data_IF_141090344620
#
_entry.id   IF_141090344620
#
_cell.length_a   1.000
_cell.length_b   1.000
_cell.length_c   1.000
_cell.angle_alpha   90.00
_cell.angle_beta   90.00
_cell.angle_gamma   90.00
#
_symmetry.space_group_name_H-M   'P 1'
#
loop_
_entity.id
_entity.type
_entity.pdbx_description
1 polymer ?
#
# COMPACT_ATOMS: atom_id res chain seq x y z
N UNK A 1 12.05 -7.85 -28.50
CA UNK A 1 12.80 -7.57 -27.78
C UNK A 1 12.47 -7.34 -26.38
N UNK A 2 11.88 -7.49 -25.85
CA UNK A 2 11.66 -6.45 -24.12
C UNK A 2 12.66 -6.72 -24.06
N UNK A 3 13.82 -5.10 -22.92
CA UNK A 3 13.95 -4.89 -22.52
C UNK A 3 13.42 -5.64 -21.17
N UNK A 4 14.65 -6.17 -20.73
CA UNK A 4 13.75 -6.72 -19.32
C UNK A 4 14.76 -5.39 -18.90
N UNK A 5 13.84 -4.80 -17.98
CA UNK A 5 14.29 -3.48 -17.51
C UNK A 5 15.61 -4.77 -15.90
N UNK A 6 16.60 -4.34 -15.37
CA UNK A 6 16.98 -5.00 -14.75
C UNK A 6 16.80 -4.22 -12.50
N UNK A 7 15.51 -3.82 -13.01
CA UNK A 7 15.05 -3.22 -11.74
C UNK A 7 14.06 -4.27 -10.68
N UNK A 8 14.79 -4.02 -9.15
CA UNK A 8 13.65 -4.98 -8.16
C UNK A 8 12.65 -4.87 -8.40
N UNK A 9 11.86 -5.96 -8.64
CA UNK A 9 10.22 -5.73 -8.78
C UNK A 9 9.45 -5.68 -7.52
N UNK A 10 8.68 -4.91 -7.65
CA UNK A 10 7.44 -4.49 -6.93
C UNK A 10 6.46 -5.51 -6.02
N UNK A 11 5.89 -5.24 -5.13
CA UNK A 11 4.84 -5.73 -4.52
C UNK A 11 4.11 -6.89 -5.78
N UNK A 12 4.08 -8.19 -5.71
CA UNK A 12 3.60 -8.85 -6.71
C UNK A 12 1.88 -8.53 -7.03
N UNK A 13 1.62 -8.29 -6.05
CA UNK A 13 -0.08 -7.70 -6.41
C UNK A 13 -0.72 -6.27 -7.11
N UNK A 14 1.13 -5.21 -7.27
CA UNK A 14 1.24 -4.01 -7.69
C UNK A 14 1.08 -3.73 -9.17
N UNK A 15 1.80 -5.20 -9.49
CA UNK A 15 2.81 -5.39 -11.07
C UNK A 15 1.91 -5.36 -12.11
N UNK A 16 0.35 -5.57 -12.21
CA UNK A 16 -0.67 -5.19 -12.95
C UNK A 16 -1.03 -3.84 -13.11
N UNK A 17 -0.58 -2.97 -12.33
CA UNK A 17 -1.34 -1.87 -12.14
C UNK A 17 -0.44 -0.73 -11.95
N UNK A 18 1.00 -0.62 -11.67
CA UNK A 18 1.97 0.21 -11.44
C UNK A 18 3.14 0.15 -12.59
N UNK A 19 3.57 1.03 -12.99
CA UNK A 19 4.89 1.45 -13.57
C UNK A 19 6.05 1.80 -12.65
N UNK A 20 7.10 1.18 -12.71
CA UNK A 20 8.46 1.84 -12.01
C UNK A 20 8.46 3.34 -12.14
N UNK A 21 8.66 4.05 -10.87
CA UNK A 21 8.73 5.98 -11.46
C UNK A 21 10.40 5.81 -11.24
N UNK A 22 11.05 6.12 -11.61
CA UNK A 22 12.48 6.50 -11.59
C UNK A 22 13.13 5.81 -10.80
N UNK A 23 13.72 4.78 -11.49
CA UNK A 23 14.24 3.74 -10.94
C UNK A 23 15.67 3.76 -10.91
N UNK A 24 16.21 4.74 -11.73
CA UNK A 24 17.31 4.82 -11.41
C UNK A 24 18.17 5.73 -10.03
N UNK A 25 16.97 6.48 -9.27
CA UNK A 25 17.35 7.43 -7.92
C UNK A 25 16.69 6.34 -6.96
N UNK A 26 16.33 5.09 -6.85
CA UNK A 26 16.37 4.07 -5.73
C UNK A 26 17.23 4.02 -5.16
N UNK A 27 17.35 3.46 -3.60
CA UNK A 27 18.40 3.08 -2.79
C UNK A 27 17.99 1.43 -3.10
N UNK A 28 18.76 1.00 -2.46
CA UNK A 28 19.00 -0.65 -2.38
C UNK A 28 17.92 -0.85 -1.94
N UNK A 29 16.75 -0.63 -0.81
CA UNK A 29 15.90 -1.52 -0.40
C UNK A 29 14.86 -0.97 -0.71
N UNK A 30 14.45 0.21 -1.34
CA UNK A 30 13.45 1.23 -2.07
C UNK A 30 12.79 0.78 -3.39
N UNK A 31 11.74 0.67 -3.26
CA UNK A 31 11.01 1.10 -4.57
C UNK A 31 9.98 1.43 -5.03
N UNK A 32 9.59 2.04 -6.05
CA UNK A 32 8.35 3.34 -6.26
C UNK A 32 7.70 2.77 -7.42
N UNK A 33 6.17 2.62 -7.58
CA UNK A 33 5.65 2.59 -8.60
C UNK A 33 4.58 3.53 -8.15
N UNK A 34 4.31 4.25 -9.72
CA UNK A 34 3.23 4.68 -10.49
C UNK A 34 2.01 4.19 -10.72
N UNK A 35 0.76 4.78 -9.59
CA UNK A 35 -0.14 4.18 -10.16
C UNK A 35 -0.70 4.53 -11.95
N UNK A 36 -0.97 2.90 -13.03
CA UNK A 36 -1.14 3.76 -14.01
C UNK A 36 -1.92 2.34 -14.51
N UNK A 37 -3.49 2.43 -15.03
CA UNK A 37 -4.12 1.65 -15.82
C UNK A 37 -3.59 0.21 -16.78
N UNK A 38 -4.15 -0.43 -17.32
CA UNK A 38 -3.16 -1.09 -19.06
C UNK A 38 -4.07 0.04 -19.88
N UNK A 39 -5.14 0.68 -19.52
CA UNK A 39 -5.29 1.66 -20.87
C UNK A 39 -4.67 3.25 -20.62
N UNK A 40 -3.40 3.57 -19.27
CA UNK A 40 -2.60 4.56 -19.69
C UNK A 40 -3.36 5.36 -18.55
N UNK A 41 -4.14 5.65 -17.47
CA UNK A 41 -4.95 6.46 -17.22
C UNK A 41 -4.30 6.29 -15.42
N UNK A 42 -4.15 7.20 -15.01
CA UNK A 42 -2.94 7.92 -14.12
C UNK A 42 -3.81 8.51 -12.55
N UNK A 43 -5.19 9.08 -12.89
CA UNK A 43 -6.21 10.06 -11.78
C UNK A 43 -6.49 8.85 -11.34
N UNK A 44 -7.17 8.59 -10.30
CA UNK A 44 -7.84 8.06 -9.27
C UNK A 44 -8.58 8.29 -7.83
N UNK A 45 -9.86 7.98 -7.75
CA UNK A 45 -10.14 8.30 -6.31
C UNK A 45 -9.67 7.53 -4.88
N UNK A 46 -9.22 7.79 -4.41
CA UNK A 46 -8.49 7.26 -2.78
C UNK A 46 -9.79 6.72 -2.00
N UNK A 47 -10.05 5.78 -1.58
CA UNK A 47 -10.49 4.53 -0.51
C UNK A 47 -9.86 4.22 0.72
N UNK A 48 -10.60 4.36 1.81
CA UNK A 48 -9.30 3.58 2.79
C UNK A 48 -10.83 3.04 3.68
N UNK A 49 -9.93 1.85 4.54
CA UNK A 49 -10.60 1.57 5.89
C UNK A 49 -9.39 1.65 7.27
N UNK A 50 -9.78 2.36 7.78
CA UNK A 50 -8.67 2.69 9.08
C UNK A 50 -9.16 4.25 9.56
N UNK A 51 -8.23 4.34 11.02
CA UNK A 51 -8.60 5.58 11.58
C UNK A 51 -7.71 7.06 11.17
N UNK A 52 -8.09 7.81 10.94
CA UNK A 52 -6.85 8.78 10.43
C UNK A 52 -6.48 9.59 11.76
N UNK A 53 -4.98 8.96 11.72
CA UNK A 53 -4.20 9.93 13.24
C UNK A 53 -2.82 10.32 12.18
N UNK A 54 -2.56 12.20 12.42
CA UNK A 54 -1.56 12.24 12.51
C UNK A 54 -1.46 12.74 10.13
N UNK A 55 -2.31 12.75 9.95
CA UNK A 55 -1.71 12.57 7.70
C UNK A 55 -1.81 10.78 7.66
N UNK A 56 -1.65 9.88 9.07
CA UNK A 56 -2.15 8.61 8.62
C UNK A 56 -2.99 7.91 8.34
N UNK A 57 -3.32 6.64 7.94
CA UNK A 57 -4.17 6.02 7.84
C UNK A 57 -3.68 4.79 9.16
N UNK A 58 -4.06 4.20 10.31
CA UNK A 58 -3.94 3.51 11.20
C UNK A 58 -4.96 2.53 11.40
N UNK A 59 -4.39 1.30 12.06
CA UNK A 59 -5.24 0.16 12.28
C UNK A 59 -6.56 0.29 13.35
N UNK A 60 -7.85 -0.40 12.94
CA UNK A 60 -8.37 -0.38 13.84
C UNK A 60 -9.02 -0.97 15.02
N UNK A 61 -9.25 -1.23 15.69
CA UNK A 61 -9.74 -2.41 16.50
C UNK A 61 -10.03 -3.83 16.13
N UNK A 62 -10.94 -3.61 15.16
CA UNK A 62 -11.43 -4.85 14.14
C UNK A 62 -10.70 -5.01 13.02
N UNK A 63 -10.09 -4.77 12.30
CA UNK A 63 -9.12 -5.27 11.73
C UNK A 63 -7.96 -3.79 10.85
N UNK A 64 -6.86 -4.69 10.61
CA UNK A 64 -6.05 -3.31 9.45
C UNK A 64 -6.56 -2.93 8.54
N UNK A 65 -5.68 -2.01 8.55
CA UNK A 65 -5.99 -0.66 7.01
C UNK A 65 -6.19 -1.47 5.88
N UNK A 66 -7.24 -0.83 5.24
CA UNK A 66 -7.43 -1.05 3.74
C UNK A 66 -6.87 0.21 3.51
N UNK A 67 -6.09 0.05 1.77
CA UNK A 67 -6.48 1.12 0.89
C UNK A 67 -6.23 0.66 -0.38
N UNK A 68 -7.52 1.33 -1.07
CA UNK A 68 -7.98 0.85 -2.54
C UNK A 68 -8.06 2.47 -3.27
N UNK A 69 -7.57 2.40 -4.50
CA UNK A 69 -7.61 2.72 -5.57
C UNK A 69 -8.80 2.72 -6.68
N UNK A 70 -9.71 4.09 -6.77
CA UNK A 70 -10.82 3.60 -7.75
C UNK A 70 -10.76 4.09 -9.21
N UNK A 71 -10.89 3.52 -10.59
CA UNK A 71 -11.10 4.49 -11.12
C UNK A 71 -12.13 4.94 -12.07
N UNK A 72 -12.07 6.43 -11.87
CA UNK A 72 -13.60 7.64 -11.83
C UNK A 72 -13.85 7.32 -13.41
N UNK A 73 -14.01 6.48 -14.03
CA UNK A 73 -14.33 6.39 -15.18
C UNK A 73 -15.30 4.76 -15.85
N UNK A 74 -14.53 3.81 -14.87
CA UNK A 74 -14.92 2.58 -15.31
C UNK A 74 -15.42 1.92 -13.71
N UNK A 75 -15.54 2.58 -12.77
CA UNK A 75 -15.70 2.37 -11.40
C UNK A 75 -14.66 1.14 -10.60
N UNK A 76 -13.90 0.82 -11.48
CA UNK A 76 -12.78 -0.39 -11.20
C UNK A 76 -11.88 0.04 -9.90
N UNK A 77 -11.77 -0.96 -8.93
CA UNK A 77 -11.24 -0.71 -7.96
C UNK A 77 -10.40 -1.65 -7.84
N UNK A 78 -9.05 -0.91 -7.23
CA UNK A 78 -7.73 -1.84 -7.00
C UNK A 78 -7.08 -1.82 -5.50
N UNK A 79 -6.48 -2.54 -5.52
CA UNK A 79 -6.32 -2.50 -4.10
C UNK A 79 -4.59 -2.70 -4.08
N UNK A 80 -4.65 -1.15 -3.26
CA UNK A 80 -3.30 -0.55 -3.02
C UNK A 80 -2.31 -1.18 -1.90
N UNK A 81 -3.18 -1.48 -0.26
CA UNK A 81 -2.74 -2.27 0.23
C UNK A 81 -4.02 -3.20 1.23
N UNK A 82 -3.62 -4.14 1.76
CA UNK A 82 -4.67 -4.50 2.44
C UNK A 82 -3.55 -5.00 3.53
N UNK A 83 -3.64 -4.33 5.15
CA UNK A 83 -2.90 -4.74 6.18
C UNK A 83 -3.64 -6.62 6.73
N UNK A 84 -4.80 -6.84 6.27
CA UNK A 84 -5.01 -8.31 6.61
C UNK A 84 -4.13 -9.01 6.11
N UNK A 85 -3.63 -8.90 5.10
CA UNK A 85 -3.15 -9.71 3.77
C UNK A 85 -1.39 -9.67 4.26
N UNK A 86 -1.07 -8.18 3.60
CA UNK A 86 0.16 -7.75 3.03
C UNK A 86 1.05 -7.13 4.28
N UNK A 87 0.27 -7.02 5.61
CA UNK A 87 0.90 -6.12 6.83
C UNK A 87 1.91 -6.97 7.55
N UNK A 88 2.86 -6.25 8.18
CA UNK A 88 3.89 -7.65 8.66
C UNK A 88 3.64 -8.84 9.90
N UNK A 89 2.30 -8.02 10.43
CA UNK A 89 1.20 -9.13 11.62
C UNK A 89 0.45 -10.02 10.97
N UNK A 90 0.36 -9.64 9.63
CA UNK A 90 -0.86 -10.82 8.70
C UNK A 90 0.54 -11.75 8.53
N UNK A 91 1.41 -11.25 7.86
CA UNK A 91 2.49 -12.19 7.06
C UNK A 91 3.44 -13.06 8.35
N UNK A 92 3.45 -12.74 9.15
CA UNK A 92 3.94 -13.62 10.64
C UNK A 92 3.26 -13.87 12.04
N UNK A 93 2.30 -12.79 12.68
CA UNK A 93 2.10 -13.02 13.80
C UNK A 93 0.42 -13.30 14.22
N UNK A 94 -0.02 -12.89 12.94
CA UNK A 94 -1.64 -12.81 13.53
C UNK A 94 -2.29 -13.85 12.19
N UNK A 95 -3.54 -14.62 12.60
CA UNK A 95 -4.47 -14.92 11.68
C UNK A 95 -6.01 -14.13 11.61
N UNK A 96 -6.00 -13.21 10.35
CA UNK A 96 -7.42 -12.90 10.74
C UNK A 96 -8.60 -13.30 10.52
N UNK A 97 -10.51 -13.02 11.40
CA UNK A 97 -11.38 -13.68 10.49
C UNK A 97 -11.56 -13.93 9.60
N UNK A 98 -12.49 -14.59 9.11
CA UNK A 98 -13.34 -13.90 7.23
C UNK A 98 -13.80 -12.72 7.22
N UNK A 99 -14.53 -12.36 8.40
CA UNK A 99 -15.37 -11.33 8.83
C UNK A 99 -14.35 -9.90 8.83
N UNK A 100 -13.21 -10.23 9.20
CA UNK A 100 -11.74 -8.96 9.17
C UNK A 100 -11.60 -8.89 7.83
N UNK A 101 -11.89 -10.18 7.03
CA UNK A 101 -11.27 -9.64 5.11
C UNK A 101 -12.68 -9.01 4.89
N UNK A 102 -13.67 -9.52 4.84
CA UNK A 102 -14.87 -8.97 4.48
C UNK A 102 -15.55 -7.59 4.59
N UNK A 103 -15.69 -7.48 5.71
CA UNK A 103 -16.39 -6.78 6.23
C UNK A 103 -16.08 -5.41 6.97
N UNK A 104 -14.62 -4.98 5.97
CA UNK A 104 -14.24 -3.53 6.60
C UNK A 104 -14.82 -2.74 5.91
N UNK A 105 -16.33 -2.45 6.33
CA UNK A 105 -16.93 -1.54 5.88
C UNK A 105 -17.61 -0.61 6.97
N UNK A 106 -18.35 0.83 6.84
CA UNK A 106 -17.52 1.41 5.25
C UNK A 106 -16.52 2.14 4.85
N UNK A 107 -16.19 1.98 3.66
CA UNK A 107 -15.22 2.46 3.09
C UNK A 107 -15.40 4.13 3.11
N UNK A 108 -14.03 4.92 3.62
CA UNK A 108 -14.38 6.46 3.48
C UNK A 108 -13.71 6.76 2.44
N UNK A 109 -14.26 7.86 1.45
CA UNK A 109 -13.53 8.67 0.62
C UNK A 109 -12.46 9.25 1.21
N UNK A 110 -11.46 9.43 0.45
CA UNK A 110 -10.02 10.47 0.75
C UNK A 110 -10.31 11.52 0.01
N UNK A 111 -10.82 12.71 0.69
CA UNK A 111 -10.80 14.17 -0.14
C UNK A 111 -9.71 14.89 0.38
N UNK A 112 -8.80 15.57 -0.14
CA UNK A 112 -7.81 16.92 0.17
C UNK A 112 -8.08 17.66 1.02
N UNK A 113 -7.44 18.91 1.50
CA UNK A 113 -8.29 20.09 2.40
C UNK A 113 -8.61 21.15 1.16
N UNK A 114 -8.71 20.87 -0.14
CA UNK A 114 -8.96 21.89 -0.92
C UNK A 114 -10.33 21.02 -1.92
N UNK A 115 -10.91 19.91 -1.41
CA UNK A 115 -11.86 19.23 -1.68
C UNK A 115 -11.96 18.60 -3.10
N UNK A 116 -10.33 18.11 -3.60
CA UNK A 116 -10.10 17.33 -4.20
C UNK A 116 -10.68 16.02 -4.09
N UNK A 117 -11.32 15.24 -4.98
CA UNK A 117 -11.02 13.24 -4.68
C UNK A 117 -10.34 12.55 -5.72
N UNK A 118 -9.63 13.37 -6.79
CA UNK A 118 -8.75 12.27 -7.63
C UNK A 118 -7.28 12.58 -7.70
N UNK A 119 -6.43 12.06 -7.93
CA UNK A 119 -4.94 12.25 -7.40
C UNK A 119 -4.16 10.78 -8.34
N UNK A 120 -3.29 11.41 -8.80
CA UNK A 120 -2.22 10.48 -9.36
C UNK A 120 -1.25 10.19 -7.74
N UNK A 121 -1.39 8.45 -8.07
CA UNK A 121 -0.87 8.06 -7.04
C UNK A 121 0.58 7.32 -7.36
N UNK A 122 1.41 7.40 -6.24
CA UNK A 122 2.90 6.82 -5.97
C UNK A 122 2.60 5.88 -4.72
N UNK A 123 3.43 4.91 -5.25
CA UNK A 123 3.56 3.95 -3.94
C UNK A 123 4.82 3.50 -3.98
N UNK A 124 5.18 3.56 -2.38
CA UNK A 124 6.53 3.47 -2.26
C UNK A 124 6.84 2.46 -1.11
N UNK A 125 7.43 1.24 -1.68
CA UNK A 125 7.63 0.05 -0.80
C UNK A 125 8.91 0.10 -0.23
N UNK A 126 9.63 0.08 1.21
CA UNK A 126 10.66 -0.02 1.90
C UNK A 126 11.05 -1.71 1.92
N UNK A 127 12.02 -2.07 1.64
CA UNK A 127 12.43 -3.68 2.43
C UNK A 127 13.36 -3.76 3.15
N UNK A 128 13.50 -2.70 4.22
CA UNK A 128 14.49 -2.83 4.84
C UNK A 128 13.70 -3.07 6.42
N UNK A 129 14.25 -4.06 6.81
CA UNK A 129 14.05 -4.45 8.29
C UNK A 129 15.10 -3.72 9.32
N UNK A 130 14.46 -2.62 10.20
CA UNK A 130 15.38 -2.32 10.81
C UNK A 130 16.26 -3.17 11.97
N UNK A 131 16.88 -4.04 12.30
CA UNK A 131 17.36 -4.98 12.99
C UNK A 131 17.55 -4.43 14.17
N UNK A 132 18.13 -3.07 13.92
CA UNK A 132 19.10 -2.53 15.24
C UNK A 132 17.56 -1.79 16.16
N UNK A 133 16.43 -1.39 15.52
CA UNK A 133 15.29 -0.94 16.35
C UNK A 133 14.34 -2.63 17.23
N UNK A 134 13.80 -3.62 16.04
CA UNK A 134 13.34 -4.56 16.41
C UNK A 134 13.88 -5.32 17.88
N UNK A 135 15.22 -5.54 17.21
CA UNK A 135 16.41 -6.26 18.70
C UNK A 135 16.42 -5.18 19.91
N UNK A 136 16.00 -4.00 20.06
CA UNK A 136 16.82 -3.35 20.71
C UNK A 136 16.38 -3.43 22.27
N UNK A 137 14.92 -4.33 22.50
CA UNK A 137 14.55 -4.85 23.95
C UNK A 137 14.89 -6.32 24.51
N UNK A 138 15.23 -7.17 23.45
CA UNK A 138 15.49 -8.31 24.50
C UNK A 138 16.90 -8.84 23.97
N UNK A 139 17.55 -8.33 24.40
CA UNK A 139 19.19 -8.37 24.77
C UNK A 139 19.93 -8.06 26.09
N UNK A 140 19.11 -8.49 26.93
CA UNK A 140 19.53 -8.14 28.17
C UNK A 140 20.49 -9.50 28.76
N UNK A 141 21.91 -9.17 28.68
CA UNK A 141 22.89 -10.05 28.30
C UNK A 141 23.52 -9.70 29.70
N UNK A 142 22.91 -10.18 30.63
CA UNK A 142 23.57 -10.24 32.14
C UNK A 142 23.13 -11.53 32.90
#
# INVERSE_FOLDING_TARGET
MSEQSNYRLGPAYLEEVTIADKPETWVEEEWTGKLQTKEGRTQFRLYYYGERMDGLIATTDFAPQLILAEDPITEERFILFDGCKHGYNAMLCDTYSKEQHTDRLPLQPYVDQDGEDTFEMYITAYYNVDWDEEFSDDVDIC
#
